data_IF_372658510177
#
_entry.id   IF_372658510177
#
_cell.length_a   1.000
_cell.length_b   1.000
_cell.length_c   1.000
_cell.angle_alpha   90.00
_cell.angle_beta   90.00
_cell.angle_gamma   90.00
#
_symmetry.space_group_name_H-M   'P 1'
#
loop_
_entity.id
_entity.type
_entity.pdbx_description
1 polymer ?
#
# COMPACT_ATOMS: atom_id res chain seq x y z
N UNK A 1 -5.90 48.18 -7.24
CA UNK A 1 -4.81 47.24 -6.72
C UNK A 1 -5.42 45.64 -7.36
N UNK A 2 -4.92 44.86 -8.14
CA UNK A 2 -5.66 43.66 -8.20
C UNK A 2 -5.76 42.71 -7.19
N UNK A 3 -7.28 42.24 -7.13
CA UNK A 3 -7.11 40.99 -6.63
C UNK A 3 -8.31 39.64 -6.87
N UNK A 4 -7.74 39.48 -8.15
CA UNK A 4 -8.07 37.87 -8.82
C UNK A 4 -8.15 36.95 -7.70
N UNK A 5 -9.25 36.75 -6.93
CA UNK A 5 -9.07 35.66 -6.26
C UNK A 5 -9.89 34.33 -7.17
N UNK A 6 -8.82 33.94 -7.75
CA UNK A 6 -9.55 32.75 -8.73
C UNK A 6 -9.47 31.38 -8.15
N UNK A 7 -10.57 31.66 -7.58
CA UNK A 7 -11.44 30.21 -6.53
C UNK A 7 -11.44 29.19 -7.83
N UNK A 8 -10.18 28.07 -7.66
CA UNK A 8 -10.56 27.21 -8.93
C UNK A 8 -12.01 26.51 -8.43
N UNK A 9 -12.53 26.66 -9.58
CA UNK A 9 -14.10 26.13 -9.17
C UNK A 9 -13.88 24.19 -9.95
N UNK A 10 -14.27 23.71 -9.02
CA UNK A 10 -14.40 22.27 -9.31
C UNK A 10 -15.38 21.80 -9.52
N UNK A 11 -15.14 21.51 -11.00
CA UNK A 11 -16.27 21.09 -11.50
C UNK A 11 -16.65 19.66 -10.79
N UNK A 12 -17.69 19.03 -10.71
CA UNK A 12 -18.21 17.80 -10.87
C UNK A 12 -17.32 16.86 -11.38
N UNK A 13 -17.30 15.35 -11.14
CA UNK A 13 -16.57 14.16 -11.15
C UNK A 13 -17.74 13.71 -12.55
N UNK A 14 -17.53 13.44 -13.87
CA UNK A 14 -18.87 12.69 -14.83
C UNK A 14 -19.04 11.32 -13.99
N UNK A 15 -20.46 11.15 -14.43
CA UNK A 15 -20.70 9.90 -14.31
C UNK A 15 -19.88 8.85 -14.77
N UNK A 16 -19.62 8.72 -15.89
CA UNK A 16 -19.01 8.31 -16.78
C UNK A 16 -17.63 7.84 -16.34
N UNK A 17 -16.56 8.95 -15.92
CA UNK A 17 -15.69 9.05 -15.36
C UNK A 17 -15.70 8.09 -13.89
N UNK A 18 -16.39 8.36 -13.00
CA UNK A 18 -16.58 7.49 -11.85
C UNK A 18 -17.00 6.48 -12.02
N UNK A 19 -18.26 5.82 -13.03
CA UNK A 19 -17.97 4.34 -13.56
C UNK A 19 -17.08 4.01 -13.91
N UNK A 20 -16.13 4.44 -14.41
CA UNK A 20 -14.78 3.82 -15.02
C UNK A 20 -13.64 3.45 -14.57
N UNK A 21 -13.71 4.78 -13.05
CA UNK A 21 -12.87 4.26 -12.00
C UNK A 21 -13.36 3.01 -10.82
N UNK A 22 -14.45 2.95 -10.65
CA UNK A 22 -15.53 1.90 -10.31
C UNK A 22 -14.83 0.39 -10.84
N UNK A 23 -15.27 0.47 -11.95
CA UNK A 23 -15.01 -1.16 -12.86
C UNK A 23 -13.01 -1.20 -12.72
N UNK A 24 -12.22 -0.05 -12.62
CA UNK A 24 -10.60 -0.45 -12.56
C UNK A 24 -10.69 -0.61 -11.27
N UNK A 25 -11.13 -0.19 -10.01
CA UNK A 25 -11.06 -0.21 -9.06
C UNK A 25 -11.40 -1.87 -9.03
N UNK A 26 -12.58 -2.80 -8.82
CA UNK A 26 -13.02 -3.78 -8.99
C UNK A 26 -12.28 -4.66 -10.19
N UNK A 27 -11.90 -4.15 -11.09
CA UNK A 27 -10.86 -5.27 -11.71
C UNK A 27 -9.20 -5.35 -11.47
N UNK A 28 -8.87 -4.59 -10.44
CA UNK A 28 -7.37 -4.33 -9.83
C UNK A 28 -7.09 -5.08 -8.59
N UNK A 29 -6.85 -6.65 -8.94
CA UNK A 29 -5.99 -7.72 -7.77
C UNK A 29 -4.89 -6.63 -6.97
N UNK A 30 -4.64 -6.35 -5.59
CA UNK A 30 -3.20 -6.18 -5.27
C UNK A 30 -2.56 -7.26 -5.62
N UNK A 31 -1.28 -7.04 -6.17
CA UNK A 31 -0.48 -7.80 -6.25
C UNK A 31 0.16 -8.74 -5.00
N UNK A 32 0.31 -9.97 -4.80
CA UNK A 32 0.73 -10.87 -3.67
C UNK A 32 2.13 -10.66 -3.24
N UNK A 33 2.25 -10.19 -1.87
CA UNK A 33 2.94 -9.55 -0.78
C UNK A 33 4.32 -10.51 -1.41
N UNK A 34 5.66 -10.00 -1.70
CA UNK A 34 7.10 -10.44 -1.79
C UNK A 34 8.16 -10.29 -0.61
N UNK A 35 7.26 -10.37 0.18
CA UNK A 35 7.84 -10.23 1.49
C UNK A 35 9.48 -8.98 1.45
N UNK A 36 9.50 -8.00 0.82
CA UNK A 36 10.61 -7.11 0.38
C UNK A 36 11.16 -6.23 1.70
N UNK A 37 10.05 -6.14 2.63
CA UNK A 37 10.37 -4.90 3.73
C UNK A 37 10.09 -3.37 3.43
N UNK A 38 10.22 -3.29 1.89
CA UNK A 38 10.15 -2.00 1.62
C UNK A 38 8.68 -1.04 2.52
N UNK A 39 7.44 -1.49 2.61
CA UNK A 39 6.13 -0.97 3.66
C UNK A 39 7.14 -0.18 4.76
N UNK A 40 7.60 -1.24 5.43
CA UNK A 40 8.51 -1.25 7.07
C UNK A 40 9.59 0.07 6.80
N UNK A 41 10.00 0.41 5.53
CA UNK A 41 11.15 1.39 5.74
C UNK A 41 10.59 2.86 5.38
N UNK A 42 9.43 2.87 4.51
CA UNK A 42 8.57 4.51 4.32
C UNK A 42 7.09 4.50 4.55
N UNK A 43 6.68 3.45 5.45
CA UNK A 43 5.17 4.07 6.15
C UNK A 43 4.94 3.62 7.20
N UNK A 44 4.23 4.12 8.20
CA UNK A 44 3.84 3.61 9.43
C UNK A 44 2.93 2.64 9.28
N UNK A 45 2.82 1.32 9.89
CA UNK A 45 1.58 0.36 9.87
C UNK A 45 0.57 -0.01 10.90
N UNK A 46 -0.80 -0.41 10.57
CA UNK A 46 -2.01 -0.32 11.66
C UNK A 46 -1.36 -1.34 12.71
N UNK A 47 -0.38 -2.36 12.23
CA UNK A 47 0.04 -3.41 12.81
C UNK A 47 1.22 -3.32 13.64
N UNK A 48 2.06 -2.27 13.35
CA UNK A 48 3.63 -2.36 13.36
C UNK A 48 3.41 -1.29 14.20
N UNK A 49 4.99 -0.90 14.76
CA UNK A 49 5.23 0.43 15.71
C UNK A 49 6.47 0.87 15.22
N UNK A 50 6.82 2.35 14.71
CA UNK A 50 7.14 2.87 14.00
C UNK A 50 8.99 3.69 14.71
N UNK A 51 10.12 3.15 14.51
CA UNK A 51 10.75 3.47 15.58
C UNK A 51 11.64 4.79 14.55
N UNK A 52 11.24 5.85 15.36
CA UNK A 52 12.23 6.87 14.65
C UNK A 52 12.81 7.70 14.49
N UNK A 53 13.93 6.72 15.60
CA UNK A 53 15.54 6.94 15.31
C UNK A 53 16.22 6.18 13.94
N UNK A 54 15.51 5.53 14.05
CA UNK A 54 16.21 4.29 13.23
C UNK A 54 15.04 4.78 11.83
N UNK A 55 13.89 5.49 11.42
CA UNK A 55 12.76 5.80 10.35
C UNK A 55 12.81 4.52 9.75
N UNK A 56 12.34 3.56 10.32
CA UNK A 56 11.69 2.34 10.49
C UNK A 56 10.60 1.45 11.07
N UNK A 57 9.83 0.73 10.83
CA UNK A 57 9.29 -0.53 12.01
C UNK A 57 9.89 -1.03 12.85
N UNK A 58 9.81 -0.71 13.65
CA UNK A 58 10.28 -1.97 14.93
C UNK A 58 10.38 -2.99 14.79
N UNK A 59 9.46 -4.26 13.95
CA UNK A 59 9.36 -5.37 13.53
C UNK A 59 10.21 -5.69 11.97
N UNK A 60 10.78 -5.23 11.42
CA UNK A 60 11.66 -5.33 10.39
C UNK A 60 13.00 -5.71 10.91
N UNK A 61 13.19 -6.96 10.83
CA UNK A 61 14.30 -7.98 10.31
C UNK A 61 15.55 -7.61 9.84
N UNK A 62 16.53 -8.43 10.22
CA UNK A 62 18.15 -7.77 9.67
C UNK A 62 17.56 -8.69 7.98
N UNK A 63 16.75 -9.43 7.48
CA UNK A 63 17.22 -10.02 6.16
C UNK A 63 15.57 -9.04 5.39
N UNK A 64 15.42 -7.91 6.08
CA UNK A 64 14.46 -6.92 5.19
C UNK A 64 12.93 -8.01 5.56
N UNK A 65 12.39 -8.80 6.28
CA UNK A 65 11.35 -9.19 6.38
C UNK A 65 10.31 -8.37 7.37
N UNK A 66 9.17 -8.47 7.60
CA UNK A 66 8.32 -8.33 8.91
C UNK A 66 7.45 -9.52 9.34
N UNK A 67 8.49 -9.42 10.65
CA UNK A 67 8.16 -10.26 11.92
C UNK A 67 6.97 -11.07 12.16
N UNK A 68 6.23 -10.04 12.15
CA UNK A 68 4.61 -9.99 12.22
C UNK A 68 3.89 -10.73 10.87
N UNK A 69 4.42 -10.78 9.83
CA UNK A 69 3.68 -10.94 8.28
C UNK A 69 2.94 -12.04 8.81
N UNK A 70 2.68 -13.11 9.53
CA UNK A 70 1.91 -14.63 9.45
C UNK A 70 1.08 -14.18 10.38
N UNK A 71 1.07 -13.69 11.99
CA UNK A 71 -0.10 -13.09 12.47
C UNK A 71 -0.99 -11.91 12.23
N UNK A 72 -0.21 -10.84 11.64
CA UNK A 72 -1.34 -10.11 10.90
C UNK A 72 -2.05 -10.86 9.81
N UNK A 73 -1.40 -11.69 8.96
CA UNK A 73 -2.50 -11.98 7.89
C UNK A 73 -3.70 -13.22 8.48
N UNK A 74 -3.25 -13.67 9.37
CA UNK A 74 -3.86 -14.84 10.57
C UNK A 74 -4.80 -13.96 11.11
N UNK A 75 -4.43 -12.82 11.54
CA UNK A 75 -5.66 -12.17 12.31
C UNK A 75 -6.64 -11.35 10.97
N UNK A 76 -6.35 -10.76 10.18
CA UNK A 76 -7.32 -10.08 9.24
C UNK A 76 -8.52 -11.10 8.38
N UNK A 77 -7.75 -12.57 8.35
CA UNK A 77 -8.09 -13.90 7.66
C UNK A 77 -9.47 -14.21 9.13
N UNK A 78 -8.97 -13.89 9.95
CA UNK A 78 -10.18 -14.41 11.28
C UNK A 78 -11.23 -13.06 11.52
N UNK A 79 -11.22 -12.11 10.98
CA UNK A 79 -12.25 -11.06 10.87
C UNK A 79 -12.67 -10.70 9.63
N UNK A 80 -12.66 -11.64 8.79
CA UNK A 80 -12.97 -11.81 7.59
C UNK A 80 -12.48 -10.84 6.58
N UNK A 81 -11.77 -9.86 6.53
CA UNK A 81 -11.40 -8.78 5.66
C UNK A 81 -10.90 -9.46 4.12
N UNK A 82 -11.86 -8.65 3.32
CA UNK A 82 -11.63 -8.92 1.98
C UNK A 82 -10.57 -8.48 1.70
N UNK A 83 -9.71 -9.33 0.60
CA UNK A 83 -8.33 -9.12 0.57
C UNK A 83 -8.20 -7.52 0.26
N UNK A 84 -9.24 -6.53 -0.35
CA UNK A 84 -9.30 -5.92 -0.62
C UNK A 84 -9.22 -4.62 0.19
N UNK A 85 -10.05 -4.78 1.03
CA UNK A 85 -10.27 -4.10 2.45
C UNK A 85 -8.77 -4.36 3.18
N UNK A 86 -7.97 -5.22 2.91
CA UNK A 86 -7.16 -5.61 4.21
C UNK A 86 -6.30 -4.68 4.18
N UNK A 87 -5.20 -4.24 5.65
CA UNK A 87 -4.85 -3.18 5.76
C UNK A 87 -3.11 -3.42 5.59
N UNK A 88 -3.01 -4.62 5.72
CA UNK A 88 -1.53 -5.08 5.94
C UNK A 88 -1.36 -5.24 4.69
N UNK A 89 -0.17 -5.75 3.93
CA UNK A 89 0.53 -5.71 2.36
C UNK A 89 -0.18 -4.26 1.78
N UNK A 90 -0.73 -3.48 1.86
CA UNK A 90 -1.19 -2.29 0.78
C UNK A 90 -0.07 -1.63 0.42
N UNK A 91 0.79 -1.75 1.11
CA UNK A 91 2.27 -0.98 0.65
C UNK A 91 2.66 -1.49 -0.60
N UNK A 92 2.82 -3.12 -0.91
CA UNK A 92 2.61 -3.86 -2.20
C UNK A 92 1.85 -3.30 -3.32
N UNK A 93 0.55 -2.68 -3.02
CA UNK A 93 -0.86 -2.75 -3.77
C UNK A 93 -0.49 -1.00 -4.14
N UNK A 94 0.10 -0.23 -3.36
CA UNK A 94 -0.42 1.02 -3.47
C UNK A 94 0.67 1.44 -4.34
N UNK A 95 1.81 1.21 -4.71
CA UNK A 95 3.51 1.75 -5.34
C UNK A 95 3.26 0.86 -6.47
N UNK A 96 3.46 1.38 -7.48
CA UNK A 96 3.80 0.38 -8.85
C UNK A 96 5.16 0.72 -8.92
N UNK A 97 5.59 1.56 -8.10
CA UNK A 97 7.18 1.60 -8.03
C UNK A 97 8.16 1.08 -6.77
N UNK A 98 7.81 -0.02 -5.87
CA UNK A 98 8.72 -0.80 -5.58
C UNK A 98 10.00 -1.28 -5.93
N UNK A 99 10.80 -0.61 -5.86
CA UNK A 99 12.05 -1.24 -5.97
C UNK A 99 12.53 -2.34 -5.96
N UNK A 100 12.43 -2.78 -4.66
CA UNK A 100 12.67 -4.14 -3.91
C UNK A 100 11.72 -5.29 -4.73
N UNK A 101 10.49 -4.96 -4.85
CA UNK A 101 9.63 -6.08 -5.43
C UNK A 101 10.26 -6.14 -6.73
N UNK A 102 10.51 -5.40 -7.56
CA UNK A 102 11.12 -5.38 -8.69
C UNK A 102 11.90 -6.49 -9.17
N UNK A 103 13.21 -6.06 -7.45
CA UNK A 103 14.68 -7.01 -7.64
C UNK A 103 14.29 -8.16 -7.65
N UNK A 104 12.86 -8.68 -6.85
CA UNK A 104 13.02 -9.67 -5.85
C UNK A 104 12.18 -10.63 -7.33
N UNK A 105 11.16 -10.02 -8.38
CA UNK A 105 9.93 -10.96 -9.25
C UNK A 105 11.43 -10.89 -10.06
N UNK A 106 12.60 -10.24 -10.67
CA UNK A 106 13.72 -10.82 -11.53
C UNK A 106 14.30 -11.97 -11.26
N UNK A 107 14.88 -11.83 -10.01
CA UNK A 107 15.11 -12.81 -9.35
C UNK A 107 14.36 -14.41 -9.19
N UNK A 108 12.89 -14.22 -9.00
CA UNK A 108 12.39 -14.86 -9.02
C UNK A 108 11.91 -15.39 -10.63
N UNK A 109 12.48 -14.81 -11.78
CA UNK A 109 11.91 -15.36 -13.26
C UNK A 109 10.51 -14.85 -13.12
N UNK A 110 10.01 -13.97 -12.66
CA UNK A 110 8.71 -13.60 -12.45
C UNK A 110 8.47 -12.08 -13.62
#
# INVERSE_FOLDING_TARGET
MKKDNDAQRTEPLTDDFIKNLEKLIEETDCPECVKCGWCCKHTVCYYGEWDYEKRQCKFLTEENLCSKYDEINAFEDKIRLDKKSRLFGSGCCLNYENPYRLEILRRLGK
#
